data_IF_929249824412
#
_entry.id   IF_929249824412
#
_cell.length_a   1.000
_cell.length_b   1.000
_cell.length_c   1.000
_cell.angle_alpha   90.00
_cell.angle_beta   90.00
_cell.angle_gamma   90.00
#
_symmetry.space_group_name_H-M   'P 1'
#
loop_
_entity.id
_entity.type
_entity.pdbx_description
1 polymer ?
#
# COMPACT_ATOMS: atom_id res chain seq x y z
N UNK A 1 45.74 -7.85 69.28
CA UNK A 1 45.92 -8.36 67.75
C UNK A 1 44.72 -7.92 66.91
N UNK A 2 44.32 -6.95 65.81
CA UNK A 2 43.46 -6.53 65.34
C UNK A 2 43.00 -7.67 63.65
N UNK A 3 42.10 -7.88 64.03
CA UNK A 3 41.70 -9.15 62.52
C UNK A 3 41.46 -8.20 61.46
N UNK A 4 41.97 -8.60 60.33
CA UNK A 4 41.85 -7.43 59.04
C UNK A 4 40.64 -8.18 58.37
N UNK A 5 40.26 -7.11 57.51
CA UNK A 5 38.32 -7.54 56.99
C UNK A 5 38.61 -7.26 55.91
N UNK A 6 38.69 -8.56 55.13
CA UNK A 6 38.72 -8.64 54.08
C UNK A 6 37.52 -7.70 53.04
N UNK A 7 37.77 -7.13 52.29
CA UNK A 7 36.76 -5.91 51.78
C UNK A 7 36.61 -7.17 49.93
N UNK A 8 34.95 -7.31 49.99
CA UNK A 8 34.05 -7.44 48.97
C UNK A 8 34.34 -6.97 48.05
N UNK A 9 34.70 -7.17 46.59
CA UNK A 9 35.40 -7.12 45.62
C UNK A 9 34.05 -6.56 45.02
N UNK A 10 33.68 -5.85 44.59
CA UNK A 10 31.93 -5.64 44.07
C UNK A 10 32.37 -6.24 42.64
N UNK A 11 31.68 -7.48 42.19
CA UNK A 11 31.44 -8.24 41.04
C UNK A 11 31.40 -7.31 39.40
N UNK A 12 32.16 -7.50 38.82
CA UNK A 12 32.39 -6.45 37.33
C UNK A 12 30.93 -6.55 36.76
N UNK A 13 29.83 -5.10 36.66
CA UNK A 13 29.53 -5.19 35.32
C UNK A 13 28.70 -5.94 34.13
N UNK A 14 28.40 -7.31 34.68
CA UNK A 14 27.57 -7.67 33.36
C UNK A 14 25.68 -7.15 33.05
N UNK A 15 25.29 -6.24 34.14
CA UNK A 15 24.29 -5.71 34.09
C UNK A 15 24.05 -4.83 32.58
N UNK A 16 25.29 -3.91 32.55
CA UNK A 16 25.14 -2.89 31.61
C UNK A 16 24.91 -3.59 29.81
N UNK A 17 25.45 -4.69 29.87
CA UNK A 17 25.47 -5.18 27.92
C UNK A 17 24.05 -5.63 27.98
N UNK A 18 23.33 -6.27 28.69
CA UNK A 18 21.96 -6.68 28.54
C UNK A 18 21.14 -5.64 27.95
N UNK A 19 21.11 -4.19 28.60
CA UNK A 19 20.92 -2.96 27.78
C UNK A 19 21.01 -2.91 26.65
N UNK A 20 22.31 -2.93 26.08
CA UNK A 20 23.13 -2.72 24.39
C UNK A 20 22.26 -3.63 23.86
N UNK A 21 22.13 -4.84 24.07
CA UNK A 21 21.25 -6.09 23.62
C UNK A 21 19.84 -5.46 23.25
N UNK A 22 19.05 -5.07 24.58
CA UNK A 22 17.80 -4.84 24.45
C UNK A 22 17.67 -3.52 23.46
N UNK A 23 18.31 -2.29 23.07
CA UNK A 23 18.49 -1.26 22.52
C UNK A 23 18.36 -1.34 21.24
N UNK A 24 19.47 -2.68 21.03
CA UNK A 24 19.62 -2.83 19.20
C UNK A 24 18.59 -4.00 18.97
N UNK A 25 17.95 -4.99 20.15
CA UNK A 25 16.80 -5.50 19.46
C UNK A 25 15.47 -4.28 19.36
N UNK A 26 15.23 -3.58 20.12
CA UNK A 26 14.64 -2.51 19.73
C UNK A 26 14.38 -1.69 18.54
N UNK A 27 15.67 -1.00 18.43
CA UNK A 27 15.84 -0.99 16.81
C UNK A 27 14.92 -1.89 15.81
N UNK A 28 15.35 -3.19 15.59
CA UNK A 28 15.29 -4.26 14.71
C UNK A 28 13.60 -4.07 14.58
N UNK A 29 13.15 -4.18 15.84
CA UNK A 29 12.10 -4.76 15.89
C UNK A 29 11.10 -2.98 15.34
N UNK A 30 11.71 -1.73 15.48
CA UNK A 30 10.86 -0.76 14.79
C UNK A 30 11.19 -0.56 13.32
N UNK A 31 12.49 -1.49 12.69
CA UNK A 31 12.21 -1.82 11.78
C UNK A 31 11.54 -2.33 10.51
N UNK A 32 11.17 -3.55 11.23
CA UNK A 32 10.26 -4.18 10.86
C UNK A 32 8.82 -3.71 10.71
N UNK A 33 8.75 -3.03 12.14
CA UNK A 33 6.95 -2.07 12.44
C UNK A 33 6.92 -0.75 10.98
N UNK A 34 8.15 -0.44 10.67
CA UNK A 34 8.07 0.26 9.66
C UNK A 34 8.19 -0.10 8.46
N UNK A 35 8.73 -1.52 8.15
CA UNK A 35 8.37 -2.50 6.65
C UNK A 35 6.77 -2.69 6.56
N UNK A 36 6.22 -3.09 7.62
CA UNK A 36 5.15 -3.61 7.45
C UNK A 36 4.00 -2.26 7.53
N UNK A 37 4.55 -1.42 8.01
CA UNK A 37 3.55 0.19 7.52
C UNK A 37 3.56 0.15 6.11
N UNK A 38 4.43 0.13 5.46
CA UNK A 38 4.77 0.29 4.03
C UNK A 38 4.58 -0.54 3.18
N UNK A 39 4.55 -1.92 3.76
CA UNK A 39 4.06 -2.94 2.97
C UNK A 39 2.04 -2.99 3.45
N UNK A 40 1.55 -2.95 4.35
CA UNK A 40 0.27 -2.88 4.31
C UNK A 40 -0.53 -1.25 3.69
N UNK A 41 0.08 -0.56 3.56
CA UNK A 41 -0.35 0.84 2.77
C UNK A 41 0.00 0.59 1.26
N UNK A 42 0.66 -0.40 0.88
CA UNK A 42 0.97 -0.95 -0.55
C UNK A 42 0.00 -2.25 -1.07
N UNK A 43 -0.43 -3.14 -0.27
CA UNK A 43 -1.12 -3.96 -0.15
C UNK A 43 -3.17 -3.25 -0.36
N UNK A 44 -3.05 -1.67 0.36
CA UNK A 44 -4.26 -1.41 0.74
C UNK A 44 -4.47 -0.10 -0.78
N UNK A 45 -3.34 -0.16 -1.45
CA UNK A 45 -3.64 0.47 -2.84
C UNK A 45 -4.07 -0.28 -4.08
N UNK A 46 -2.99 -1.26 -3.85
CA UNK A 46 -3.72 -2.83 -4.71
C UNK A 46 -4.89 -2.80 -4.62
N UNK A 47 -5.84 -3.03 -3.75
CA UNK A 47 -7.17 -3.24 -3.38
C UNK A 47 -7.93 -1.78 -3.71
N UNK A 48 -7.70 -0.84 -3.93
CA UNK A 48 -8.57 0.67 -4.43
C UNK A 48 -7.91 0.26 -5.81
N UNK A 49 -7.03 -0.06 -6.59
CA UNK A 49 -6.57 0.10 -7.48
C UNK A 49 -7.25 -1.02 -8.74
N UNK A 50 -8.00 -2.10 -7.62
CA UNK A 50 -8.87 -3.13 -8.34
C UNK A 50 -9.78 -3.20 -8.25
N UNK A 51 -10.58 -1.95 -7.14
CA UNK A 51 -11.79 -1.66 -6.93
C UNK A 51 -12.45 -0.75 -8.28
N UNK A 52 -11.19 0.27 -8.37
CA UNK A 52 -11.64 1.47 -9.58
C UNK A 52 -11.45 0.55 -10.85
N UNK A 53 -10.54 -0.61 -10.90
CA UNK A 53 -10.75 -1.06 -12.54
C UNK A 53 -12.05 -1.87 -12.60
N UNK A 54 -12.77 -2.19 -11.38
CA UNK A 54 -14.20 -2.97 -11.76
C UNK A 54 -15.08 -2.01 -11.60
N UNK A 55 -15.05 -1.42 -10.78
CA UNK A 55 -16.11 -0.06 -10.97
C UNK A 55 -16.13 0.50 -12.37
N UNK A 56 -15.08 0.85 -12.90
CA UNK A 56 -14.95 1.44 -14.59
C UNK A 56 -15.02 0.28 -15.77
N UNK A 57 -15.21 -1.04 -15.44
CA UNK A 57 -15.71 -1.93 -16.55
C UNK A 57 -17.36 -2.49 -16.27
N UNK A 58 -17.69 -2.63 -15.16
CA UNK A 58 -18.96 -2.38 -14.79
C UNK A 58 -19.63 -1.33 -15.52
N UNK A 59 -19.07 0.09 -15.40
CA UNK A 59 -19.87 1.15 -15.64
C UNK A 59 -19.70 1.36 -17.16
N UNK A 60 -18.70 1.15 -17.65
CA UNK A 60 -18.30 0.96 -19.27
C UNK A 60 -19.60 -0.20 -19.81
N UNK A 61 -19.40 -1.24 -19.41
CA UNK A 61 -20.38 -2.24 -19.52
C UNK A 61 -21.58 -2.03 -19.68
N UNK A 62 -22.59 -0.90 -18.78
CA UNK A 62 -24.01 -0.61 -18.40
C UNK A 62 -23.71 0.01 -19.53
N UNK A 63 -23.06 1.42 -19.90
CA UNK A 63 -23.29 2.36 -20.79
C UNK A 63 -23.11 1.31 -21.99
N UNK A 64 -22.50 0.46 -22.14
CA UNK A 64 -22.72 0.03 -23.42
C UNK A 64 -23.78 -0.77 -23.92
N UNK A 65 -24.16 -1.23 -22.95
CA UNK A 65 -25.57 -2.53 -23.20
C UNK A 65 -26.98 -1.69 -22.82
N UNK A 66 -27.05 -0.96 -22.17
CA UNK A 66 -28.26 -0.23 -21.42
C UNK A 66 -28.51 1.19 -21.61
N UNK A 67 -27.47 2.09 -21.97
CA UNK A 67 -27.92 3.37 -22.47
C UNK A 67 -28.14 3.57 -24.10
N UNK A 68 -29.07 4.74 -24.49
CA UNK A 68 -28.89 5.11 -25.65
C UNK A 68 -27.62 5.37 -26.44
N UNK A 69 -27.09 6.37 -25.98
CA UNK A 69 -25.28 6.79 -26.70
C UNK A 69 -24.53 5.74 -26.17
N UNK A 70 -24.71 4.78 -27.02
CA UNK A 70 -23.14 3.69 -27.05
C UNK A 70 -21.93 3.64 -28.13
N UNK A 71 -21.52 5.58 -27.88
CA UNK A 71 -20.29 5.83 -28.53
C UNK A 71 -19.10 5.97 -27.55
N UNK A 72 -17.94 5.32 -28.29
CA UNK A 72 -16.74 5.01 -27.58
C UNK A 72 -16.62 6.21 -26.08
N UNK A 73 -16.74 7.32 -27.38
CA UNK A 73 -16.57 8.16 -25.83
C UNK A 73 -17.79 8.45 -24.21
N UNK A 74 -19.06 7.72 -24.89
CA UNK A 74 -19.72 7.60 -23.77
C UNK A 74 -19.07 6.63 -22.81
N UNK A 75 -19.05 5.22 -23.41
CA UNK A 75 -18.59 4.66 -22.47
C UNK A 75 -17.10 4.44 -22.17
N UNK A 76 -16.38 5.16 -22.39
CA UNK A 76 -15.04 5.59 -21.65
C UNK A 76 -15.53 7.31 -20.79
N UNK A 77 -16.38 7.61 -21.07
CA UNK A 77 -16.75 8.64 -20.03
C UNK A 77 -17.25 7.83 -18.67
N UNK A 78 -18.17 7.08 -19.21
CA UNK A 78 -18.57 6.42 -17.47
C UNK A 78 -17.30 5.31 -16.81
N UNK A 79 -16.60 4.84 -17.76
CA UNK A 79 -15.47 4.07 -17.15
C UNK A 79 -14.78 4.92 -16.34
N UNK A 80 -14.59 6.02 -17.33
CA UNK A 80 -13.43 7.09 -16.43
C UNK A 80 -13.99 7.46 -15.18
N UNK A 81 -15.37 7.99 -15.10
CA UNK A 81 -15.89 8.97 -13.32
C UNK A 81 -15.98 8.05 -12.55
N UNK A 82 -16.64 6.17 -12.89
CA UNK A 82 -16.85 5.62 -11.47
C UNK A 82 -15.50 4.97 -11.42
N UNK A 83 -14.13 4.94 -12.07
CA UNK A 83 -13.39 4.30 -11.51
C UNK A 83 -12.33 5.49 -10.56
N UNK A 84 -12.36 6.64 -11.49
CA UNK A 84 -11.82 8.13 -10.36
C UNK A 84 -12.62 8.16 -9.14
N UNK A 85 -14.04 8.07 -8.99
CA UNK A 85 -14.83 7.80 -7.63
C UNK A 85 -14.63 6.56 -6.72
N UNK A 86 -13.86 5.37 -7.45
CA UNK A 86 -13.10 4.51 -6.59
C UNK A 86 -11.68 4.40 -6.83
N UNK A 87 -10.84 5.92 -6.72
CA UNK A 87 -9.94 6.44 -6.19
C UNK A 87 -8.75 6.15 -7.42
N UNK A 88 -9.44 5.57 -8.87
CA UNK A 88 -8.13 5.60 -9.91
C UNK A 88 -7.41 7.19 -9.97
N UNK A 89 -6.62 7.27 -10.87
CA UNK A 89 -6.54 8.67 -11.28
C UNK A 89 -6.67 8.74 -12.48
N UNK A 90 -7.58 9.94 -13.22
CA UNK A 90 -7.53 10.19 -14.55
C UNK A 90 -6.45 10.59 -15.50
N UNK A 91 -5.45 11.01 -15.03
CA UNK A 91 -4.59 11.55 -15.70
C UNK A 91 -3.70 10.41 -16.23
N UNK A 92 -3.58 9.45 -15.68
CA UNK A 92 -3.14 8.00 -15.29
C UNK A 92 -3.21 6.78 -15.86
N UNK A 93 -4.63 6.80 -15.98
CA UNK A 93 -5.85 5.86 -16.70
C UNK A 93 -5.84 5.65 -18.22
N UNK A 94 -5.11 5.01 -18.50
CA UNK A 94 -5.48 4.32 -20.00
C UNK A 94 -6.61 3.28 -20.44
N UNK A 95 -7.61 3.85 -21.20
CA UNK A 95 -8.63 3.33 -21.74
C UNK A 95 -8.49 2.93 -22.98
N UNK A 96 -8.90 1.32 -23.56
CA UNK A 96 -8.63 1.05 -25.07
C UNK A 96 -10.43 0.29 -25.12
N UNK A 97 -11.01 0.35 -26.00
CA UNK A 97 -11.53 -0.82 -26.83
C UNK A 97 -11.15 -1.01 -27.07
N UNK A 98 -11.76 -2.20 -27.31
CA UNK A 98 -11.38 -3.67 -28.54
C UNK A 98 -12.30 -4.16 -28.92
N UNK A 99 -12.21 -3.25 -30.48
CA UNK A 99 -13.53 -3.19 -31.70
C UNK A 99 -13.62 -4.47 -31.88
N UNK A 100 -12.73 -6.04 -31.81
CA UNK A 100 -13.31 -7.30 -32.38
C UNK A 100 -14.61 -7.63 -31.27
N UNK A 101 -14.55 -7.63 -30.22
CA UNK A 101 -15.64 -8.29 -29.17
C UNK A 101 -16.30 -7.65 -28.38
N UNK A 102 -16.37 -6.05 -28.67
CA UNK A 102 -17.43 -5.25 -27.75
C UNK A 102 -16.97 -5.21 -26.55
N UNK A 103 -15.65 -5.54 -26.21
CA UNK A 103 -14.80 -5.84 -24.51
C UNK A 103 -14.23 -4.48 -24.41
N UNK A 104 -14.34 -4.15 -23.08
CA UNK A 104 -14.02 -2.47 -22.81
C UNK A 104 -12.64 -2.94 -22.03
N UNK A 105 -11.36 -3.01 -22.53
CA UNK A 105 -10.50 -2.92 -21.35
C UNK A 105 -9.58 -1.76 -20.83
N UNK A 106 -9.85 -1.61 -19.25
CA UNK A 106 -9.16 -0.55 -18.71
C UNK A 106 -8.34 -0.78 -17.78
N UNK A 107 -7.37 -0.08 -17.75
CA UNK A 107 -6.01 0.32 -16.65
C UNK A 107 -5.79 1.30 -16.23
N UNK A 108 -5.85 1.16 -15.36
CA UNK A 108 -5.97 2.28 -13.98
C UNK A 108 -4.64 2.43 -13.27
N UNK A 109 -4.27 3.37 -12.84
CA UNK A 109 -3.25 3.74 -12.05
C UNK A 109 -3.26 4.38 -11.33
N UNK A 110 -2.76 4.08 -9.90
CA UNK A 110 -2.72 4.76 -8.83
C UNK A 110 -1.47 5.03 -8.20
N UNK A 111 -1.17 6.42 -7.92
CA UNK A 111 -0.05 6.49 -7.20
C UNK A 111 -0.01 5.68 -5.86
N UNK A 112 0.91 4.94 -5.64
CA UNK A 112 1.17 4.54 -4.36
C UNK A 112 2.64 5.22 -3.46
N UNK A 113 2.73 5.76 -2.39
CA UNK A 113 3.38 6.51 -2.08
C UNK A 113 3.66 5.58 -0.63
N UNK A 114 4.80 5.48 -0.52
CA UNK A 114 5.38 4.90 0.95
C UNK A 114 5.56 5.43 1.57
N UNK A 115 5.29 5.41 3.04
CA UNK A 115 5.28 6.48 4.06
C UNK A 115 6.63 6.70 4.74
N UNK A 116 7.46 5.52 4.96
CA UNK A 116 8.73 5.12 5.09
C UNK A 116 9.66 5.35 4.11
N UNK A 117 9.61 4.65 3.40
CA UNK A 117 10.34 4.29 1.72
C UNK A 117 10.20 5.80 0.74
N UNK A 118 10.25 7.18 0.79
CA UNK A 118 9.94 8.45 0.71
C UNK A 118 11.16 8.51 -0.03
#
# INVERSE_FOLDING_TARGET
MPRERWGERPGRSDDGQVLVVVAIGLVVVLMFVALAVDVGHWYGQRRHMQNAADAGALSGAYQFCYEAAKTEAAVTGAALDYAEMNGADRALSKMRLVEEDGMVVRTATVRADFFFAR
#
